data_IF_801540410338
#
_entry.id   IF_801540410338
#
_cell.length_a   1.000
_cell.length_b   1.000
_cell.length_c   1.000
_cell.angle_alpha   90.00
_cell.angle_beta   90.00
_cell.angle_gamma   90.00
#
_symmetry.space_group_name_H-M   'P 1'
#
loop_
_entity.id
_entity.type
_entity.pdbx_description
1 polymer ?
#
# COMPACT_ATOMS: atom_id res chain seq x y z
N UNK A 1 -12.34 17.97 -15.06
CA UNK A 1 -11.86 16.72 -15.00
C UNK A 1 -10.73 16.66 -13.27
N UNK A 2 -11.91 15.73 -12.57
CA UNK A 2 -11.19 15.39 -11.30
C UNK A 2 -9.72 14.30 -11.42
N UNK A 3 -8.71 14.39 -11.60
CA UNK A 3 -7.44 13.69 -11.18
C UNK A 3 -8.01 13.07 -9.92
N UNK A 4 -8.31 11.70 -10.15
CA UNK A 4 -7.96 11.30 -8.67
C UNK A 4 -6.17 10.67 -8.50
N UNK A 5 -5.83 11.23 -7.49
CA UNK A 5 -4.26 10.92 -6.98
C UNK A 5 -4.42 9.25 -7.06
N UNK A 6 -3.18 9.23 -8.11
CA UNK A 6 -3.29 7.27 -8.30
C UNK A 6 -3.03 6.30 -7.46
N UNK A 7 -3.48 5.38 -7.15
CA UNK A 7 -3.19 4.05 -6.39
C UNK A 7 -1.60 3.85 -6.10
N UNK A 8 -1.33 3.23 -5.06
CA UNK A 8 -0.03 2.38 -5.34
C UNK A 8 0.51 1.53 -6.42
N UNK A 9 -1.06 0.64 -6.41
CA UNK A 9 -0.83 -0.85 -7.91
C UNK A 9 -0.32 0.43 -9.61
N UNK A 10 -1.25 1.34 -9.47
CA UNK A 10 -1.26 2.00 -10.52
C UNK A 10 0.24 2.51 -10.95
N UNK A 11 1.01 2.91 -9.59
CA UNK A 11 2.24 3.37 -9.45
C UNK A 11 3.61 2.26 -10.25
N UNK A 12 3.10 0.95 -9.45
CA UNK A 12 3.71 0.21 -9.57
C UNK A 12 3.93 -0.69 -11.19
N UNK A 13 2.05 -0.50 -11.71
CA UNK A 13 1.54 -1.20 -13.33
C UNK A 13 2.92 0.13 -13.99
N UNK A 14 2.97 1.50 -13.88
CA UNK A 14 3.92 1.73 -14.71
C UNK A 14 4.91 1.83 -14.85
N UNK A 15 5.79 1.28 -13.47
CA UNK A 15 6.88 0.62 -13.49
C UNK A 15 7.36 -0.36 -14.66
N UNK A 16 5.94 -1.18 -14.06
CA UNK A 16 5.89 -2.76 -15.25
C UNK A 16 5.62 -2.14 -16.57
N UNK A 17 5.20 -1.19 -17.05
CA UNK A 17 5.38 -0.38 -18.03
C UNK A 17 6.35 -0.08 -18.83
N UNK A 18 7.32 0.24 -17.98
CA UNK A 18 8.14 1.21 -18.55
C UNK A 18 7.92 2.56 -18.96
N UNK A 19 7.21 3.10 -17.86
CA UNK A 19 6.35 4.46 -18.10
C UNK A 19 7.01 5.51 -17.06
N UNK A 20 7.52 4.74 -15.95
CA UNK A 20 8.35 5.28 -14.94
C UNK A 20 9.82 3.96 -14.67
N UNK A 21 10.75 4.88 -13.66
CA UNK A 21 11.97 4.04 -13.50
C UNK A 21 11.61 3.23 -11.91
N UNK A 22 12.28 2.57 -11.56
CA UNK A 22 12.38 2.25 -10.05
C UNK A 22 12.36 2.72 -9.23
N UNK A 23 13.66 3.79 -9.27
CA UNK A 23 13.64 4.99 -8.40
C UNK A 23 12.78 6.06 -8.56
N UNK A 24 12.22 6.30 -9.58
CA UNK A 24 10.57 7.27 -9.35
C UNK A 24 9.60 6.55 -8.67
N UNK A 25 9.46 4.95 -8.79
CA UNK A 25 8.64 4.04 -8.14
C UNK A 25 8.77 4.46 -6.90
N UNK A 26 9.76 4.14 -6.58
CA UNK A 26 10.16 4.26 -4.82
C UNK A 26 10.18 5.18 -4.24
N UNK A 27 10.59 6.15 -5.17
CA UNK A 27 9.98 7.76 -4.38
C UNK A 27 8.98 7.93 -3.90
N UNK A 28 7.66 7.89 -5.17
CA UNK A 28 6.48 8.26 -4.82
C UNK A 28 6.00 7.10 -3.67
N UNK A 29 6.25 6.18 -3.77
CA UNK A 29 5.72 5.36 -2.73
C UNK A 29 6.63 5.75 -1.28
N UNK A 30 7.89 5.86 -1.27
CA UNK A 30 8.36 6.10 0.48
C UNK A 30 7.58 7.46 0.68
N UNK A 31 6.98 8.54 -0.45
CA UNK A 31 6.17 9.33 0.75
C UNK A 31 4.73 9.19 0.61
N UNK A 32 4.27 8.11 0.60
CA UNK A 32 3.09 7.75 0.42
C UNK A 32 2.71 7.44 2.13
N UNK A 33 1.52 7.61 1.87
CA UNK A 33 1.02 8.09 3.65
C UNK A 33 -0.59 6.72 3.33
N UNK A 34 0.32 5.89 3.54
CA UNK A 34 -0.49 4.30 3.95
C UNK A 34 -1.77 3.87 4.81
N UNK A 35 -2.39 3.37 3.97
CA UNK A 35 -3.64 3.18 4.98
C UNK A 35 -3.62 1.64 4.86
N UNK A 36 -3.98 1.27 6.20
CA UNK A 36 -3.84 0.00 6.84
C UNK A 36 -5.47 -0.54 6.83
N UNK A 37 -5.66 -2.27 6.01
CA UNK A 37 -6.72 -2.65 6.22
C UNK A 37 -7.66 -2.64 7.48
N UNK A 38 -8.99 -2.39 7.70
CA UNK A 38 -9.73 -2.33 8.72
C UNK A 38 -10.78 -3.25 8.86
N UNK A 39 -11.51 -3.98 9.81
CA UNK A 39 -13.09 -3.75 9.86
C UNK A 39 -13.45 -2.89 10.85
N UNK A 40 -14.55 -2.22 9.57
CA UNK A 40 -15.41 -1.11 10.22
C UNK A 40 -16.47 -1.50 10.88
N UNK A 41 -16.34 -1.30 12.46
CA UNK A 41 -17.72 -1.77 13.27
C UNK A 41 -18.77 -0.57 13.26
N UNK A 42 -19.68 -0.66 12.64
CA UNK A 42 -20.74 0.15 12.80
C UNK A 42 -22.36 -0.43 13.72
N UNK A 43 -22.09 0.41 14.52
CA UNK A 43 -23.03 0.38 15.65
C UNK A 43 -23.04 -1.50 16.36
N UNK A 44 -24.39 -1.91 16.58
CA UNK A 44 -23.83 -3.25 17.27
C UNK A 44 -23.76 -4.41 15.99
N UNK A 45 -23.54 -3.80 15.00
CA UNK A 45 -22.95 -5.14 13.87
C UNK A 45 -21.68 -4.74 13.22
N UNK A 46 -20.63 -5.23 12.84
CA UNK A 46 -19.60 -5.69 12.64
C UNK A 46 -20.44 -5.56 10.99
N UNK A 47 -19.98 -4.78 10.16
CA UNK A 47 -19.55 -4.59 8.56
C UNK A 47 -18.39 -5.87 8.18
N UNK A 48 -19.18 -7.02 8.24
CA UNK A 48 -18.66 -8.26 8.01
C UNK A 48 -17.58 -8.34 6.93
N UNK A 49 -17.53 -7.20 5.89
CA UNK A 49 -16.36 -6.85 5.21
C UNK A 49 -15.21 -6.15 5.84
N UNK A 50 -14.03 -6.57 4.97
CA UNK A 50 -12.87 -6.40 5.45
C UNK A 50 -12.64 -5.29 4.21
N UNK A 51 -12.13 -3.60 4.83
CA UNK A 51 -11.65 -2.67 4.12
C UNK A 51 -10.59 -2.45 3.75
N UNK A 52 -9.83 -2.90 2.85
CA UNK A 52 -8.91 -2.71 2.39
C UNK A 52 -7.78 -1.49 2.76
N UNK A 53 -6.65 -1.11 3.06
CA UNK A 53 -5.99 -0.55 3.02
C UNK A 53 -4.98 -0.53 1.74
N UNK A 54 -4.00 0.94 1.56
CA UNK A 54 -3.66 0.89 0.49
C UNK A 54 -2.45 0.59 0.22
N UNK A 55 -1.53 0.53 1.64
CA UNK A 55 -1.07 -0.94 2.15
C UNK A 55 -1.20 -2.53 1.80
N UNK A 56 -1.59 -2.90 1.66
CA UNK A 56 -2.83 -3.95 1.18
C UNK A 56 -2.28 -4.14 -0.35
N UNK A 57 -2.05 -3.06 -1.12
CA UNK A 57 -1.99 -3.08 -2.51
C UNK A 57 -0.59 -3.24 -2.91
N UNK A 58 0.88 -2.98 -1.65
CA UNK A 58 1.45 -3.33 -1.63
C UNK A 58 1.92 -4.40 -1.73
N UNK A 59 1.32 -4.97 -0.34
CA UNK A 59 1.32 -6.61 -0.18
C UNK A 59 1.12 -7.51 -1.30
N UNK A 60 0.04 -7.29 -1.90
CA UNK A 60 -0.19 -7.71 -3.25
C UNK A 60 0.73 -8.05 -4.08
N UNK A 61 1.34 -6.71 -4.58
CA UNK A 61 2.66 -6.48 -5.56
C UNK A 61 4.07 -7.19 -5.21
N UNK A 62 3.71 -7.27 -3.99
CA UNK A 62 5.32 -7.99 -3.38
C UNK A 62 4.76 -9.79 -3.60
N UNK A 63 3.73 -9.84 -3.18
CA UNK A 63 2.87 -11.35 -3.84
C UNK A 63 3.44 -12.19 -4.86
N UNK A 64 3.11 -10.97 -5.65
CA UNK A 64 3.39 -11.01 -7.63
C UNK A 64 4.69 -10.92 -8.40
N UNK A 65 5.33 -10.68 -7.01
CA UNK A 65 7.12 -10.34 -7.57
C UNK A 65 6.68 -8.95 -8.63
N UNK A 66 6.06 -7.99 -8.22
CA UNK A 66 5.88 -6.80 -9.18
C UNK A 66 7.16 -5.81 -8.19
N UNK A 67 7.22 -6.18 -6.94
CA UNK A 67 8.05 -5.58 -5.90
C UNK A 67 8.98 -6.51 -5.87
N UNK A 68 10.24 -6.07 -5.41
CA UNK A 68 11.69 -7.06 -4.81
C UNK A 68 11.48 -6.58 -3.45
N UNK A 69 12.27 -7.74 -2.85
CA UNK A 69 12.76 -7.95 -1.53
C UNK A 69 13.53 -6.43 -0.83
N UNK A 70 14.37 -5.91 -1.45
CA UNK A 70 14.57 -4.85 -1.10
C UNK A 70 14.10 -3.35 -1.14
N UNK A 71 13.09 -3.42 -1.97
CA UNK A 71 11.87 -2.47 -2.23
C UNK A 71 11.15 -2.47 -1.42
N UNK A 72 10.50 -3.95 -0.65
CA UNK A 72 9.55 -3.73 0.60
C UNK A 72 9.99 -3.55 1.72
N UNK A 73 11.27 -4.09 1.68
CA UNK A 73 12.08 -3.89 3.42
C UNK A 73 12.05 -2.33 3.70
N UNK A 74 12.73 -1.39 2.09
CA UNK A 74 12.55 -0.02 2.51
C UNK A 74 10.96 0.56 2.60
N UNK A 75 10.50 0.18 1.93
CA UNK A 75 8.81 0.63 2.21
C UNK A 75 8.51 0.05 3.63
N UNK A 76 8.47 -1.08 4.05
CA UNK A 76 8.43 -1.73 5.55
C UNK A 76 9.20 -0.55 6.78
N UNK A 77 10.15 -0.51 6.47
CA UNK A 77 11.15 0.47 7.37
C UNK A 77 10.74 1.66 7.36
N UNK A 78 10.61 2.14 6.68
CA UNK A 78 10.04 3.97 6.68
C UNK A 78 8.44 3.66 6.96
N UNK A 79 7.38 3.01 7.02
CA UNK A 79 6.33 2.61 7.59
C UNK A 79 6.31 1.87 9.38
N UNK A 80 7.49 1.33 9.67
CA UNK A 80 7.62 0.84 10.53
C UNK A 80 6.87 0.94 11.83
N UNK A 81 6.45 2.20 12.40
CA UNK A 81 5.73 2.60 13.67
C UNK A 81 4.06 2.65 13.10
N UNK A 82 3.67 2.60 11.72
CA UNK A 82 2.58 2.20 11.39
C UNK A 82 2.06 1.17 11.41
N UNK A 83 3.08 0.35 10.88
CA UNK A 83 2.92 -0.88 10.87
C UNK A 83 2.52 -1.68 12.18
N UNK A 84 3.34 -1.41 13.17
CA UNK A 84 3.07 -2.13 14.76
C UNK A 84 2.06 -1.26 14.99
N UNK A 85 1.06 -0.40 14.90
CA UNK A 85 0.29 -0.28 15.12
C UNK A 85 -1.18 -0.73 14.54
N UNK A 86 -1.10 -0.95 13.73
CA UNK A 86 -1.89 -1.97 12.32
C UNK A 86 -2.01 -3.31 12.87
N UNK A 87 -0.74 -4.05 13.48
CA UNK A 87 -0.58 -5.14 14.13
C UNK A 87 -1.06 -5.13 15.15
N UNK A 88 -1.28 -3.85 16.14
CA UNK A 88 -1.92 -4.08 17.66
C UNK A 88 -3.80 -3.98 17.31
N UNK A 89 -4.53 -3.12 16.17
CA UNK A 89 -5.91 -3.19 15.92
C UNK A 89 -6.46 -3.81 15.19
N UNK A 90 -5.72 -4.81 14.83
CA UNK A 90 -6.28 -6.42 14.01
C UNK A 90 -6.74 -7.50 14.70
#
# INVERSE_FOLDING_TARGET
MRYSKPTPTEVIDRRTAGQISDDEMMQVLLDWTFTFGRVPVSGSVSADAYEPGSWDEIERAYYRGLLTDDEIGRLMERNKDALEQAARSA
#
